data_IF_985418055313
#
_entry.id   IF_985418055313
#
_cell.length_a   1.000
_cell.length_b   1.000
_cell.length_c   1.000
_cell.angle_alpha   90.00
_cell.angle_beta   90.00
_cell.angle_gamma   90.00
#
_symmetry.space_group_name_H-M   'P 1'
#
loop_
_entity.id
_entity.type
_entity.pdbx_description
1 polymer ?
#
# COMPACT_ATOMS: atom_id res chain seq x y z
N UNK A 1 -57.68 90.75 -20.93
CA UNK A 1 -57.49 91.42 -19.70
C UNK A 1 -57.90 90.68 -18.53
N UNK A 2 -57.96 89.03 -18.52
CA UNK A 2 -58.19 88.07 -17.50
C UNK A 2 -57.27 86.95 -17.75
N UNK A 3 -57.29 86.18 -16.94
CA UNK A 3 -56.93 84.74 -16.83
C UNK A 3 -55.51 84.53 -16.80
N UNK A 4 -55.41 83.53 -16.38
CA UNK A 4 -55.90 82.38 -16.15
C UNK A 4 -55.46 80.91 -15.34
N UNK A 5 -55.98 79.95 -14.43
CA UNK A 5 -55.57 78.84 -14.28
C UNK A 5 -54.94 78.02 -14.14
N UNK A 6 -54.57 77.42 -12.96
CA UNK A 6 -54.14 75.72 -13.46
C UNK A 6 -53.97 74.90 -12.22
N UNK A 7 -54.72 73.82 -12.28
CA UNK A 7 -54.62 72.68 -11.14
C UNK A 7 -53.80 71.32 -11.75
N UNK A 8 -53.77 70.71 -10.62
CA UNK A 8 -53.31 69.44 -10.59
C UNK A 8 -52.12 68.77 -11.23
N UNK A 9 -51.60 68.18 -10.83
CA UNK A 9 -51.17 66.38 -10.88
C UNK A 9 -49.57 66.38 -10.69
N UNK A 10 -49.02 65.78 -10.09
CA UNK A 10 -47.66 64.61 -10.05
C UNK A 10 -47.35 64.55 -8.46
N UNK A 11 -48.01 63.56 -7.85
CA UNK A 11 -47.17 63.24 -6.80
C UNK A 11 -45.56 62.03 -7.41
N UNK A 12 -44.74 62.26 -6.84
CA UNK A 12 -43.41 61.51 -6.39
C UNK A 12 -42.75 62.59 -6.13
N UNK A 13 -42.06 62.41 -4.79
CA UNK A 13 -40.80 62.65 -4.09
C UNK A 13 -41.19 63.06 -2.24
N UNK A 14 -40.18 62.40 -1.24
CA UNK A 14 -40.35 62.51 0.05
C UNK A 14 -41.32 61.64 0.87
N UNK A 15 -41.41 60.71 0.80
CA UNK A 15 -41.79 59.78 1.92
C UNK A 15 -39.83 59.64 2.50
N UNK A 16 -39.79 60.18 3.20
CA UNK A 16 -37.98 59.91 4.00
C UNK A 16 -38.81 59.03 5.07
N UNK A 17 -38.20 57.66 5.08
CA UNK A 17 -38.22 56.60 5.83
C UNK A 17 -37.28 57.39 6.97
N UNK A 18 -38.02 57.30 8.14
CA UNK A 18 -37.44 57.51 9.13
C UNK A 18 -37.55 56.15 9.95
N UNK A 19 -36.24 55.48 9.50
CA UNK A 19 -36.03 54.20 10.14
C UNK A 19 -35.12 54.64 11.49
N UNK A 20 -36.02 53.87 12.38
CA UNK A 20 -36.13 53.74 14.13
C UNK A 20 -34.02 53.65 14.14
N UNK A 21 -33.72 54.54 15.04
CA UNK A 21 -32.27 54.75 15.26
C UNK A 21 -32.23 53.63 16.06
N UNK A 22 -33.25 53.15 16.70
CA UNK A 22 -32.16 51.18 16.94
C UNK A 22 -31.93 50.78 16.47
N UNK A 23 -32.73 50.78 15.38
CA UNK A 23 -33.27 50.05 14.39
C UNK A 23 -31.77 50.07 12.98
N UNK A 24 -31.55 51.52 12.47
CA UNK A 24 -30.27 51.74 12.30
C UNK A 24 -28.47 51.30 12.81
N UNK A 25 -28.70 51.62 14.72
CA UNK A 25 -27.61 51.34 14.73
C UNK A 25 -27.54 49.32 14.87
N UNK A 26 -28.70 48.86 14.75
CA UNK A 26 -28.38 47.75 15.05
C UNK A 26 -27.76 46.96 13.80
N UNK A 27 -28.50 47.58 12.61
CA UNK A 27 -28.11 47.40 11.22
C UNK A 27 -26.33 47.46 11.13
N UNK A 28 -26.25 48.60 11.51
CA UNK A 28 -25.09 49.40 11.45
C UNK A 28 -23.65 48.25 11.99
N UNK A 29 -24.22 47.54 13.57
CA UNK A 29 -23.75 47.07 14.06
C UNK A 29 -23.03 45.31 13.83
N UNK A 30 -24.61 44.99 13.42
CA UNK A 30 -24.56 43.47 12.37
C UNK A 30 -23.21 43.83 11.47
N UNK A 31 -23.25 45.06 10.38
CA UNK A 31 -22.46 45.23 9.32
C UNK A 31 -20.97 44.75 10.06
N UNK A 32 -20.46 45.76 11.06
CA UNK A 32 -19.34 46.13 11.31
C UNK A 32 -18.87 44.65 12.07
N UNK A 33 -19.68 43.59 12.63
CA UNK A 33 -19.60 42.21 13.23
C UNK A 33 -19.21 40.97 12.14
N UNK A 34 -20.29 41.62 10.98
CA UNK A 34 -19.82 40.89 9.83
C UNK A 34 -18.59 41.33 8.75
N UNK A 35 -18.25 42.71 8.96
CA UNK A 35 -16.89 43.02 8.50
C UNK A 35 -15.64 42.46 9.24
N UNK A 36 -15.81 42.60 10.74
CA UNK A 36 -14.95 42.13 11.41
C UNK A 36 -14.91 40.24 10.87
N UNK A 37 -16.14 39.62 11.19
CA UNK A 37 -15.50 38.29 10.67
C UNK A 37 -14.92 38.18 9.40
N UNK A 38 -15.32 39.08 8.25
CA UNK A 38 -14.66 38.64 7.46
C UNK A 38 -13.16 39.10 7.28
N UNK A 39 -13.03 40.11 8.10
CA UNK A 39 -11.43 39.89 8.05
C UNK A 39 -10.71 39.11 9.04
N UNK A 40 -11.17 38.54 9.99
CA UNK A 40 -11.03 37.44 10.83
C UNK A 40 -10.72 36.11 10.26
N UNK A 41 -11.78 35.77 9.21
CA UNK A 41 -11.59 35.07 8.03
C UNK A 41 -10.15 34.79 7.18
N UNK A 42 -10.04 35.78 6.91
CA UNK A 42 -9.24 36.82 5.78
C UNK A 42 -7.66 35.95 6.37
N UNK A 43 -7.26 37.11 7.56
CA UNK A 43 -6.86 36.69 8.27
C UNK A 43 -5.66 35.51 8.76
N UNK A 44 -6.73 34.37 8.89
CA UNK A 44 -6.92 32.71 9.12
C UNK A 44 -6.13 32.29 8.10
N UNK A 45 -6.94 32.22 6.84
CA UNK A 45 -6.29 31.77 5.32
C UNK A 45 -5.12 32.68 5.33
N UNK A 46 -4.58 33.60 5.22
CA UNK A 46 -3.40 33.95 5.27
C UNK A 46 -2.38 33.31 6.10
N UNK A 47 -2.84 32.97 7.43
CA UNK A 47 -1.69 32.17 8.17
C UNK A 47 -1.68 30.87 8.01
N UNK A 48 -2.89 30.28 7.39
CA UNK A 48 -2.31 28.44 7.31
C UNK A 48 -1.63 28.51 5.66
N UNK A 49 -1.97 29.58 4.85
CA UNK A 49 -1.16 29.56 3.24
C UNK A 49 -0.07 29.90 4.18
N UNK A 50 0.49 30.61 4.80
CA UNK A 50 1.90 30.92 5.68
C UNK A 50 2.38 29.74 5.99
N UNK A 51 1.27 29.20 6.80
CA UNK A 51 2.09 27.75 7.44
C UNK A 51 2.00 26.57 6.46
N UNK A 52 1.53 26.61 5.54
CA UNK A 52 1.79 25.21 4.68
C UNK A 52 3.29 25.51 3.65
N UNK A 53 3.34 26.68 3.25
CA UNK A 53 4.86 26.98 3.17
C UNK A 53 6.01 26.98 3.72
N UNK A 54 6.19 27.13 4.95
CA UNK A 54 6.99 27.48 6.22
C UNK A 54 6.83 25.69 6.27
N UNK A 55 5.96 24.70 6.27
CA UNK A 55 5.85 23.51 6.24
C UNK A 55 6.60 23.14 4.88
N UNK A 56 6.15 23.52 3.80
CA UNK A 56 7.21 22.85 2.51
C UNK A 56 8.88 23.13 2.41
N UNK A 57 9.20 24.21 3.09
CA UNK A 57 10.49 24.99 2.94
C UNK A 57 11.19 24.19 3.81
N UNK A 58 10.59 24.24 4.98
CA UNK A 58 11.27 22.54 6.12
C UNK A 58 10.94 21.81 5.74
N UNK A 59 10.30 20.73 4.59
CA UNK A 59 10.38 19.80 4.17
C UNK A 59 11.74 19.32 3.08
N UNK A 60 11.64 20.58 2.68
CA UNK A 60 12.69 20.83 1.02
C UNK A 60 13.89 20.80 1.85
N UNK A 61 13.97 21.64 2.75
CA UNK A 61 15.69 21.83 3.35
C UNK A 61 15.82 20.40 4.54
N UNK A 62 14.79 19.48 5.10
CA UNK A 62 15.28 18.41 5.47
C UNK A 62 15.29 17.66 4.23
N UNK A 63 14.84 17.57 3.37
CA UNK A 63 15.22 16.67 2.55
C UNK A 63 16.45 16.87 1.45
N UNK A 64 17.28 17.90 1.72
CA UNK A 64 18.61 18.49 1.20
C UNK A 64 19.70 17.83 2.30
N UNK A 65 19.14 18.14 3.84
CA UNK A 65 20.32 18.10 4.91
C UNK A 65 20.05 16.31 4.88
N UNK A 66 19.20 15.97 5.16
CA UNK A 66 19.23 13.89 5.62
C UNK A 66 19.89 13.54 4.70
N UNK A 67 20.99 13.68 3.66
CA UNK A 67 21.83 12.43 2.88
C UNK A 67 22.82 12.49 3.39
N UNK A 68 23.43 14.16 4.27
CA UNK A 68 24.42 14.52 4.98
C UNK A 68 23.81 13.98 6.54
N UNK A 69 23.37 14.04 7.14
CA UNK A 69 23.01 13.49 8.44
C UNK A 69 23.25 12.03 8.80
N UNK A 70 22.46 11.60 7.60
CA UNK A 70 22.34 10.10 7.57
C UNK A 70 23.93 9.32 7.09
N UNK A 71 24.88 10.09 6.86
CA UNK A 71 25.89 10.22 6.66
C UNK A 71 27.10 10.32 7.40
N UNK A 72 26.74 11.18 8.70
CA UNK A 72 27.86 11.38 9.78
C UNK A 72 27.38 10.27 10.63
N UNK A 73 25.82 10.02 10.76
CA UNK A 73 25.07 9.10 11.83
C UNK A 73 25.51 7.40 11.69
N UNK A 74 25.69 7.24 10.16
CA UNK A 74 26.14 6.40 10.26
C UNK A 74 28.43 6.34 10.38
N UNK A 75 28.60 7.44 10.16
CA UNK A 75 29.77 7.40 10.84
C UNK A 75 30.02 7.36 12.10
N UNK A 76 28.90 7.52 13.51
CA UNK A 76 29.26 8.26 14.69
C UNK A 76 28.57 6.63 14.77
N UNK A 77 27.82 5.71 14.27
CA UNK A 77 27.43 4.40 14.78
C UNK A 77 28.42 3.27 13.92
N UNK A 78 29.25 3.27 13.82
CA UNK A 78 30.41 2.42 12.98
C UNK A 78 31.72 2.90 14.21
N UNK A 79 31.66 3.79 14.79
CA UNK A 79 32.76 4.12 15.93
C UNK A 79 31.99 3.40 17.21
N UNK A 80 30.68 3.42 17.27
CA UNK A 80 30.32 2.52 18.67
C UNK A 80 30.17 1.52 18.28
N UNK A 81 29.59 0.86 17.68
CA UNK A 81 30.10 -0.94 17.22
C UNK A 81 31.28 -1.48 16.74
N UNK A 82 32.06 -0.29 16.45
CA UNK A 82 33.06 -1.12 16.21
C UNK A 82 34.19 -1.48 17.53
N UNK A 83 33.63 -1.40 18.49
CA UNK A 83 33.72 -1.34 20.09
C UNK A 83 33.85 -3.25 19.85
N UNK A 84 33.27 -3.47 19.38
CA UNK A 84 32.67 -5.52 19.77
C UNK A 84 34.19 -5.86 18.51
N UNK A 85 34.85 -6.69 18.39
CA UNK A 85 35.77 -8.11 17.57
C UNK A 85 34.67 -8.66 16.69
N UNK A 86 35.16 -8.96 15.73
CA UNK A 86 33.71 -9.59 14.68
C UNK A 86 33.30 -10.94 15.08
N UNK A 87 34.15 -11.86 16.10
CA UNK A 87 33.90 -13.01 16.36
C UNK A 87 32.84 -12.71 17.51
N UNK A 88 32.48 -12.08 18.06
CA UNK A 88 31.63 -11.73 19.18
C UNK A 88 30.48 -10.93 18.16
N UNK A 89 30.66 -10.26 17.21
CA UNK A 89 29.23 -9.96 16.54
C UNK A 89 28.65 -11.51 15.84
N UNK A 90 29.58 -12.42 15.46
CA UNK A 90 29.08 -13.48 15.22
C UNK A 90 28.63 -14.36 16.07
N UNK A 91 28.43 -14.22 17.38
CA UNK A 91 28.14 -14.74 18.65
C UNK A 91 26.62 -14.24 19.25
N UNK A 92 26.69 -12.92 19.04
CA UNK A 92 25.69 -12.38 19.10
C UNK A 92 24.61 -12.69 18.50
N UNK A 93 24.88 -12.16 16.75
CA UNK A 93 23.68 -12.62 16.12
C UNK A 93 23.42 -13.99 15.68
N UNK A 94 24.09 -15.08 15.97
CA UNK A 94 24.16 -16.52 15.37
C UNK A 94 23.72 -17.67 16.60
N UNK A 95 24.13 -16.79 18.06
CA UNK A 95 23.64 -17.88 18.84
C UNK A 95 22.69 -17.40 20.18
N UNK A 96 22.19 -15.96 20.40
CA UNK A 96 21.71 -15.50 21.28
C UNK A 96 20.62 -14.52 21.25
N UNK A 97 20.40 -14.20 19.73
CA UNK A 97 19.08 -13.10 19.52
C UNK A 97 17.63 -13.79 19.07
N UNK A 98 16.84 -12.99 19.57
CA UNK A 98 15.55 -13.66 18.71
C UNK A 98 15.36 -12.94 17.64
N UNK A 99 14.60 -13.62 16.34
CA UNK A 99 14.78 -12.77 15.01
C UNK A 99 14.43 -11.60 15.64
N UNK A 100 13.78 -10.92 16.46
CA UNK A 100 12.72 -9.43 16.52
C UNK A 100 13.55 -8.60 17.43
N UNK A 101 15.00 -9.36 18.54
CA UNK A 101 16.02 -8.42 18.78
C UNK A 101 17.03 -8.35 17.89
N UNK A 102 17.13 -9.13 16.78
CA UNK A 102 17.97 -8.84 15.65
C UNK A 102 17.21 -8.06 14.47
N UNK A 103 15.73 -7.87 14.72
CA UNK A 103 14.86 -6.68 13.82
C UNK A 103 15.83 -5.32 14.62
N UNK A 104 15.26 -5.17 15.93
CA UNK A 104 16.10 -3.94 17.01
C UNK A 104 16.86 -3.54 16.36
N UNK A 105 18.11 -4.00 16.35
CA UNK A 105 19.19 -3.60 16.57
C UNK A 105 19.70 -3.50 14.71
N UNK A 106 19.17 -3.91 13.69
CA UNK A 106 19.14 -3.73 12.11
C UNK A 106 18.48 -2.50 12.21
N UNK A 107 17.06 -1.98 12.84
CA UNK A 107 16.30 -1.06 12.44
C UNK A 107 17.34 0.39 12.85
N UNK A 108 18.53 0.06 13.57
CA UNK A 108 18.78 1.28 14.38
C UNK A 108 19.79 1.87 13.63
N UNK A 109 20.36 0.75 12.66
CA UNK A 109 21.93 0.85 11.70
C UNK A 109 22.16 -0.02 10.39
N UNK A 110 22.32 0.75 9.71
CA UNK A 110 22.63 0.30 8.65
C UNK A 110 24.22 -0.36 8.32
N UNK A 111 24.78 0.18 9.10
CA UNK A 111 26.11 -0.86 9.33
C UNK A 111 25.88 -2.11 9.88
N UNK A 112 25.10 -2.07 10.61
CA UNK A 112 24.92 -3.85 11.17
C UNK A 112 24.14 -4.40 10.18
N UNK A 113 23.39 -3.90 9.35
CA UNK A 113 22.50 -4.41 8.15
C UNK A 113 23.61 -5.12 6.91
N UNK A 114 24.80 -4.04 6.94
CA UNK A 114 26.27 -4.80 5.86
C UNK A 114 26.42 -5.24 6.70
N UNK A 115 27.44 -5.85 7.67
CA UNK A 115 27.50 -6.62 8.76
C UNK A 115 26.60 -7.62 8.84
N UNK A 116 25.34 -8.21 8.83
CA UNK A 116 24.75 -8.90 8.69
C UNK A 116 24.63 -9.66 7.24
N UNK A 117 24.53 -8.96 6.13
CA UNK A 117 24.72 -9.35 5.07
C UNK A 117 26.01 -10.49 4.55
N UNK A 118 26.81 -9.62 5.09
CA UNK A 118 28.45 -10.22 5.19
C UNK A 118 28.65 -11.12 5.86
N UNK A 119 27.57 -11.81 7.15
CA UNK A 119 27.55 -12.65 7.67
C UNK A 119 26.27 -13.67 7.62
N UNK A 120 25.58 -13.27 6.26
CA UNK A 120 24.97 -14.43 5.36
C UNK A 120 23.34 -14.33 6.12
N UNK A 121 23.08 -13.14 7.14
CA UNK A 121 21.57 -13.48 7.29
C UNK A 121 20.93 -12.79 6.62
N UNK A 122 20.05 -12.49 6.25
CA UNK A 122 18.72 -11.78 5.44
C UNK A 122 17.39 -10.94 6.96
N UNK A 123 17.83 -10.28 7.48
CA UNK A 123 17.00 -9.43 8.16
C UNK A 123 15.95 -8.22 7.13
N UNK A 124 14.87 -8.44 7.16
CA UNK A 124 13.29 -7.63 6.94
C UNK A 124 13.56 -6.54 8.34
N UNK A 125 14.04 -5.03 7.87
CA UNK A 125 14.27 -4.11 9.09
C UNK A 125 13.35 -3.33 8.99
N UNK A 126 12.52 -2.85 8.58
CA UNK A 126 11.75 -1.84 8.16
C UNK A 126 10.58 -1.93 9.39
N UNK A 127 9.77 -1.10 9.68
CA UNK A 127 8.94 -1.27 10.43
C UNK A 127 8.06 -0.87 9.60
N UNK A 128 8.42 -0.77 8.45
CA UNK A 128 7.06 -0.50 7.19
C UNK A 128 5.96 -1.49 7.38
N UNK A 129 4.91 -1.06 6.54
CA UNK A 129 3.66 -1.87 7.03
C UNK A 129 3.99 -3.51 6.49
N UNK A 130 4.98 -3.91 6.06
CA UNK A 130 5.36 -5.37 5.74
C UNK A 130 5.37 -6.44 6.91
N UNK A 131 6.58 -5.26 7.75
CA UNK A 131 6.31 -6.14 9.02
C UNK A 131 5.57 -6.10 10.33
N UNK A 132 4.67 -5.32 10.38
CA UNK A 132 3.65 -5.15 11.11
C UNK A 132 2.71 -6.27 10.49
N UNK A 133 2.27 -6.28 9.34
CA UNK A 133 1.33 -7.39 8.15
C UNK A 133 2.12 -8.84 9.14
N UNK A 134 3.48 -9.24 8.70
CA UNK A 134 4.02 -10.44 9.43
C UNK A 134 4.04 -10.04 10.71
N UNK A 135 4.41 -9.71 11.56
CA UNK A 135 3.78 -10.10 12.93
C UNK A 135 2.09 -10.18 13.26
N UNK A 136 1.17 -9.48 12.21
CA UNK A 136 -0.22 -10.00 12.57
C UNK A 136 -0.10 -11.17 12.23
N UNK A 137 0.16 -11.83 11.09
CA UNK A 137 0.01 -13.23 10.63
C UNK A 137 0.46 -14.23 11.37
N UNK A 138 1.92 -13.61 12.10
CA UNK A 138 2.79 -15.07 12.91
C UNK A 138 2.21 -15.11 14.46
N UNK A 139 1.18 -13.78 14.36
CA UNK A 139 1.13 -13.75 16.23
C UNK A 139 2.37 -13.41 16.83
N UNK A 140 3.46 -13.43 16.77
CA UNK A 140 4.53 -13.74 17.28
C UNK A 140 5.28 -12.07 17.82
N UNK A 141 4.57 -11.29 18.31
CA UNK A 141 4.75 -10.19 18.89
C UNK A 141 5.85 -10.13 20.20
N UNK A 142 6.99 -9.44 19.47
CA UNK A 142 7.83 -9.50 20.60
C UNK A 142 7.80 -8.67 21.84
N UNK A 143 8.41 -8.89 23.29
CA UNK A 143 8.08 -8.51 24.46
C UNK A 143 9.08 -7.28 24.65
N UNK A 144 9.12 -6.24 23.91
CA UNK A 144 10.13 -5.36 24.43
C UNK A 144 9.37 -4.16 25.44
N UNK A 145 10.66 -3.72 26.15
CA UNK A 145 10.42 -3.16 27.81
C UNK A 145 10.18 -1.61 27.46
N UNK A 146 9.99 -1.15 27.66
CA UNK A 146 10.10 0.24 28.25
C UNK A 146 11.31 0.56 28.12
N UNK A 147 12.33 0.22 28.67
CA UNK A 147 13.76 0.56 28.96
C UNK A 147 15.03 -0.07 27.55
N UNK A 148 13.94 -1.13 26.61
CA UNK A 148 14.50 -1.28 25.18
C UNK A 148 13.62 -0.09 24.87
N UNK A 149 12.63 0.70 24.56
CA UNK A 149 12.22 1.76 23.85
C UNK A 149 13.33 2.91 23.98
N UNK A 150 13.67 3.33 25.73
CA UNK A 150 14.02 4.20 26.06
C UNK A 150 15.68 4.46 25.75
N UNK A 151 16.55 2.99 25.29
CA UNK A 151 17.88 2.57 25.04
C UNK A 151 17.34 2.94 23.58
N UNK A 152 16.77 2.63 22.46
CA UNK A 152 16.90 3.20 21.10
C UNK A 152 16.44 4.21 21.07
N UNK A 153 15.49 4.80 21.88
CA UNK A 153 15.88 6.74 21.38
C UNK A 153 17.01 7.10 22.13
N UNK A 154 17.68 6.66 23.20
CA UNK A 154 18.86 7.15 23.58
C UNK A 154 20.45 6.72 22.90
N UNK A 155 19.80 5.70 22.30
CA UNK A 155 21.28 5.32 21.13
C UNK A 155 21.47 5.55 19.82
N UNK A 156 20.07 6.32 19.60
CA UNK A 156 19.88 6.35 17.78
C UNK A 156 19.42 7.39 17.60
N UNK A 157 19.40 8.11 16.64
CA UNK A 157 18.38 9.60 15.61
C UNK A 157 17.58 9.17 15.86
N UNK A 158 16.46 9.74 15.61
CA UNK A 158 14.56 9.09 15.65
C UNK A 158 14.02 10.68 14.56
N UNK A 159 14.03 9.78 13.52
CA UNK A 159 13.62 10.90 11.92
C UNK A 159 11.91 11.23 12.94
N UNK A 160 11.89 13.35 12.51
CA UNK A 160 10.49 13.15 12.77
C UNK A 160 9.67 12.99 11.09
N UNK A 161 8.02 12.52 11.23
CA UNK A 161 7.40 12.62 10.22
C UNK A 161 7.17 11.28 9.90
N UNK A 162 6.22 11.22 9.07
CA UNK A 162 5.28 9.97 8.11
C UNK A 162 4.94 10.07 6.97
N UNK A 163 5.89 10.41 5.89
CA UNK A 163 5.70 10.18 4.41
C UNK A 163 6.47 8.81 3.89
N UNK A 164 5.44 8.21 2.80
CA UNK A 164 5.62 6.96 2.80
C UNK A 164 6.63 6.56 1.83
N UNK A 165 6.50 7.85 0.78
CA UNK A 165 7.35 8.02 -0.73
C UNK A 165 8.51 8.34 -0.67
N UNK A 166 8.84 9.05 0.62
CA UNK A 166 10.37 9.30 0.49
C UNK A 166 10.93 9.34 2.24
N UNK A 167 11.18 7.97 1.82
CA UNK A 167 11.80 7.00 3.55
C UNK A 167 13.59 6.73 3.28
N UNK A 168 14.16 7.49 4.44
CA UNK A 168 15.41 6.77 4.46
C UNK A 168 15.49 5.29 4.67
N UNK A 169 16.07 4.57 3.75
CA UNK A 169 16.17 3.21 3.78
C UNK A 169 16.80 2.88 5.39
N UNK A 170 16.44 2.42 6.05
CA UNK A 170 17.06 1.89 7.55
C UNK A 170 17.27 3.15 9.05
N UNK A 171 16.36 3.86 8.77
CA UNK A 171 16.18 4.95 9.49
C UNK A 171 14.77 4.33 10.09
N UNK A 172 15.07 4.88 11.83
CA UNK A 172 13.79 4.86 12.51
C UNK A 172 12.78 6.12 12.62
N UNK A 173 11.35 6.49 12.37
CA UNK A 173 10.70 7.16 12.72
C UNK A 173 9.85 7.14 13.72
N UNK A 174 9.69 8.41 14.51
CA UNK A 174 8.93 8.66 15.79
C UNK A 174 7.27 7.79 15.06
N UNK A 175 6.80 7.99 14.69
CA UNK A 175 5.62 7.47 14.22
C UNK A 175 5.47 6.12 14.42
N UNK A 176 6.72 5.13 13.44
CA UNK A 176 6.82 3.70 13.91
C UNK A 176 6.58 3.24 14.85
N UNK A 177 7.46 3.82 15.97
CA UNK A 177 7.87 3.43 17.10
C UNK A 177 6.64 3.97 18.18
N UNK A 178 5.89 4.66 18.01
CA UNK A 178 4.49 5.27 18.15
C UNK A 178 3.59 3.96 17.98
N UNK A 179 3.55 3.91 16.50
CA UNK A 179 2.35 2.63 16.07
C UNK A 179 2.88 1.10 16.84
N UNK A 180 4.07 1.50 16.67
CA UNK A 180 4.17 -0.14 17.07
C UNK A 180 4.00 -0.31 18.47
N UNK A 181 4.19 0.39 19.69
CA UNK A 181 3.63 0.59 21.06
C UNK A 181 2.35 0.28 21.15
N UNK A 182 1.70 1.08 20.17
CA UNK A 182 -0.13 1.09 20.11
C UNK A 182 -0.46 -0.18 19.91
N UNK A 183 0.53 -1.02 18.80
CA UNK A 183 -0.05 -2.36 18.09
C UNK A 183 0.53 -3.73 19.09
N UNK A 184 1.46 -3.53 20.21
CA UNK A 184 1.85 -3.96 20.98
C UNK A 184 0.88 -4.08 22.13
N UNK A 185 0.30 -3.01 22.49
CA UNK A 185 -0.90 -2.97 23.56
C UNK A 185 -0.33 -2.50 24.90
N UNK A 186 0.98 -1.81 24.42
CA UNK A 186 1.46 -1.27 25.91
C UNK A 186 1.11 0.60 26.05
N UNK A 187 0.37 0.49 26.70
CA UNK A 187 0.05 2.05 27.62
C UNK A 187 1.19 2.37 28.07
N UNK A 188 2.10 2.23 29.22
CA UNK A 188 2.73 2.51 29.39
C UNK A 188 4.13 2.71 28.70
N UNK A 189 4.28 2.19 27.52
CA UNK A 189 5.07 2.55 26.69
C UNK A 189 4.60 3.74 25.97
N UNK A 190 3.87 3.84 25.28
CA UNK A 190 2.72 4.74 24.43
C UNK A 190 2.81 5.84 25.44
N UNK A 191 2.27 5.87 26.81
CA UNK A 191 2.49 7.20 27.71
C UNK A 191 3.45 7.68 27.47
N UNK A 192 4.63 7.04 28.14
CA UNK A 192 6.32 7.36 27.42
C UNK A 192 6.50 8.46 26.08
N UNK A 193 6.39 7.12 25.09
CA UNK A 193 6.36 8.43 24.14
C UNK A 193 5.89 9.41 24.17
N UNK A 194 4.65 9.49 24.33
CA UNK A 194 3.52 10.98 23.86
C UNK A 194 3.60 11.73 24.84
N UNK A 195 3.87 11.87 26.06
CA UNK A 195 4.34 12.66 27.04
C UNK A 195 5.11 13.40 27.55
N UNK A 196 6.94 12.46 27.18
CA UNK A 196 7.79 12.65 27.24
C UNK A 196 8.92 13.46 25.90
N UNK A 197 8.53 12.16 25.11
CA UNK A 197 9.12 12.43 23.59
C UNK A 197 7.77 13.84 22.88
N UNK A 198 6.56 13.94 23.29
CA UNK A 198 5.90 14.59 22.19
C UNK A 198 5.42 14.16 21.09
N UNK A 199 5.74 12.83 20.98
CA UNK A 199 5.63 12.05 19.51
C UNK A 199 3.80 11.84 19.55
N UNK A 200 3.11 11.73 18.10
CA UNK A 200 1.84 11.45 18.06
C UNK A 200 1.86 10.44 17.21
N UNK A 201 0.73 10.22 17.45
CA UNK A 201 0.38 8.56 16.21
C UNK A 201 -0.26 9.29 14.56
N UNK A 202 0.40 8.48 14.00
CA UNK A 202 -0.24 9.27 12.43
C UNK A 202 -1.35 7.71 12.14
N UNK A 203 -1.19 7.18 12.58
CA UNK A 203 -2.15 6.05 12.09
C UNK A 203 -3.10 4.84 13.22
N UNK A 204 -3.90 5.02 12.83
CA UNK A 204 -5.08 4.59 14.32
C UNK A 204 -5.27 3.18 14.02
N UNK A 205 -4.77 2.26 12.77
CA UNK A 205 -5.22 0.88 12.44
C UNK A 205 -4.18 -0.08 13.05
N UNK A 206 -2.76 0.25 13.55
CA UNK A 206 -2.08 -0.16 14.26
C UNK A 206 -2.54 -0.78 15.37
N UNK A 207 -2.99 0.65 16.25
CA UNK A 207 -3.93 0.40 17.29
C UNK A 207 -5.51 -0.52 17.39
N UNK A 208 -5.52 -0.54 15.96
CA UNK A 208 -6.64 -1.36 16.25
C UNK A 208 -6.07 -2.88 16.10
N UNK A 209 -5.39 -3.16 15.71
CA UNK A 209 -4.94 -4.84 14.82
C UNK A 209 -4.00 -5.36 16.23
N UNK A 210 -3.51 -4.20 16.95
CA UNK A 210 -3.04 -4.81 18.03
C UNK A 210 -4.31 -5.30 19.17
N UNK A 211 -5.49 -4.96 19.85
CA UNK A 211 -6.32 -5.51 20.09
C UNK A 211 -6.47 -5.38 21.52
N UNK A 212 -5.57 -4.12 21.61
CA UNK A 212 -5.72 -3.41 23.11
C UNK A 212 -6.74 -2.33 23.23
N UNK A 213 -7.68 -2.74 24.03
CA UNK A 213 -9.07 -1.56 24.30
C UNK A 213 -8.41 -0.60 24.93
N UNK A 214 -7.15 -0.84 26.12
CA UNK A 214 -6.99 0.04 26.73
C UNK A 214 -5.80 0.79 26.35
N UNK A 215 -5.65 1.03 24.68
CA UNK A 215 -4.55 1.45 24.13
C UNK A 215 -5.19 2.53 23.50
N UNK A 216 -6.81 2.32 23.24
CA UNK A 216 -7.63 2.91 22.54
C UNK A 216 -8.05 3.97 23.46
N UNK A 217 -8.65 3.37 24.38
CA UNK A 217 -8.81 4.23 26.15
C UNK A 217 -7.99 5.27 26.62
N UNK A 218 -6.92 5.39 25.96
CA UNK A 218 -5.34 6.27 26.74
C UNK A 218 -5.83 7.29 25.49
N UNK A 219 -5.67 6.35 24.12
CA UNK A 219 -5.59 7.48 22.96
C UNK A 219 -7.03 8.30 23.20
N UNK A 220 -8.21 7.96 23.48
CA UNK A 220 -8.86 8.80 23.53
C UNK A 220 -8.80 9.88 24.79
N UNK A 221 -8.41 9.35 25.69
CA UNK A 221 -8.41 10.53 27.37
C UNK A 221 -7.38 11.35 26.66
N UNK A 222 -6.34 11.27 26.11
CA UNK A 222 -5.66 12.26 25.48
C UNK A 222 -6.57 13.09 24.11
N UNK A 223 -7.47 12.72 23.54
CA UNK A 223 -8.08 14.02 22.85
C UNK A 223 -8.38 13.53 21.49
N UNK A 224 -7.62 12.28 20.95
CA UNK A 224 -7.62 11.53 19.55
C UNK A 224 -9.03 11.09 19.26
N UNK A 225 -9.07 11.48 18.01
CA UNK A 225 -10.01 11.10 16.99
C UNK A 225 -10.02 9.66 16.68
N UNK A 226 -10.43 8.89 16.13
CA UNK A 226 -10.22 7.63 15.32
C UNK A 226 -10.99 7.59 14.66
N UNK A 227 -10.97 7.29 13.08
CA UNK A 227 -11.41 6.96 12.02
C UNK A 227 -11.28 5.88 11.44
N UNK A 228 -11.79 5.93 10.05
CA UNK A 228 -12.44 4.28 9.60
C UNK A 228 -11.05 3.35 9.62
N UNK A 229 -9.59 3.51 9.71
CA UNK A 229 -8.40 2.82 9.94
C UNK A 229 -8.49 1.84 11.33
N UNK A 230 -8.98 2.79 12.19
CA UNK A 230 -9.20 1.70 13.58
C UNK A 230 -10.04 0.63 13.72
N UNK A 231 -11.43 1.11 13.16
CA UNK A 231 -12.19 -0.32 12.63
C UNK A 231 -12.07 -0.79 11.55
N UNK A 232 -10.93 -0.49 10.47
CA UNK A 232 -10.29 -2.01 9.33
C UNK A 232 -8.94 -2.26 10.41
N UNK A 233 -7.93 -1.57 10.72
CA UNK A 233 -7.38 -3.05 12.20
C UNK A 233 -7.63 -3.61 12.72
N UNK A 234 -9.00 -3.16 13.29
CA UNK A 234 -9.11 -4.19 14.40
C UNK A 234 -10.15 -5.42 13.70
N UNK A 235 -10.30 -5.13 12.61
CA UNK A 235 -11.47 -6.16 11.80
C UNK A 235 -10.25 -7.26 11.16
N UNK A 236 -8.98 -6.74 10.56
CA UNK A 236 -7.87 -6.82 10.46
C UNK A 236 -7.13 -8.11 11.23
N UNK A 237 -7.22 -7.57 12.55
CA UNK A 237 -6.60 -8.43 14.00
C UNK A 237 -7.25 -9.50 14.22
N UNK A 238 -8.69 -9.41 14.09
CA UNK A 238 -9.54 -9.98 14.73
C UNK A 238 -9.93 -9.74 15.83
N UNK A 239 -9.77 -8.81 16.18
CA UNK A 239 -10.59 -8.43 17.70
C UNK A 239 -11.58 -7.31 17.63
N UNK A 240 -12.89 -8.62 18.04
CA UNK A 240 -13.65 -8.33 17.98
C UNK A 240 -14.53 -7.30 19.24
N UNK A 241 -13.81 -7.45 20.43
CA UNK A 241 -13.67 -6.78 21.69
C UNK A 241 -13.76 -5.20 21.11
N UNK A 242 -12.42 -5.08 20.33
CA UNK A 242 -11.80 -3.16 20.03
C UNK A 242 -13.02 -3.25 19.00
N UNK A 243 -13.41 -3.90 18.03
CA UNK A 243 -14.60 -3.37 17.48
C UNK A 243 -15.66 -2.64 18.01
N UNK A 244 -16.62 -3.19 18.90
CA UNK A 244 -17.39 -3.46 20.06
C UNK A 244 -16.99 -2.06 20.87
N UNK A 245 -15.65 -1.72 21.48
CA UNK A 245 -15.48 -0.55 22.16
C UNK A 245 -15.38 0.62 20.93
N UNK A 246 -14.89 0.60 19.73
CA UNK A 246 -15.18 1.42 18.79
C UNK A 246 -16.55 2.13 18.33
N UNK A 247 -17.44 0.64 18.60
CA UNK A 247 -18.69 1.27 18.29
C UNK A 247 -19.43 1.75 19.25
N UNK A 248 -18.99 1.33 20.41
CA UNK A 248 -19.55 2.13 22.12
C UNK A 248 -19.39 3.75 21.97
N UNK A 249 -18.46 4.62 21.09
CA UNK A 249 -18.15 5.89 21.36
C UNK A 249 -19.13 6.60 20.73
N UNK A 250 -19.15 7.68 21.48
CA UNK A 250 -20.18 8.96 21.29
C UNK A 250 -19.28 9.99 20.29
N UNK A 251 -19.29 10.25 19.43
CA UNK A 251 -20.09 9.47 18.08
C UNK A 251 -19.09 8.28 17.90
N UNK A 252 -20.07 7.17 17.26
CA UNK A 252 -19.36 6.11 17.24
C UNK A 252 -18.42 6.13 16.38
N UNK A 253 -16.99 5.68 16.39
CA UNK A 253 -16.22 5.42 15.22
C UNK A 253 -16.50 4.62 13.78
N UNK A 254 -16.39 5.89 12.86
CA UNK A 254 -16.94 5.16 11.35
C UNK A 254 -16.57 3.84 10.85
N UNK A 255 -17.06 3.11 10.12
CA UNK A 255 -16.11 2.18 9.14
C UNK A 255 -16.46 2.49 7.58
N UNK A 256 -16.06 1.87 7.02
CA UNK A 256 -16.43 1.46 5.95
C UNK A 256 -16.18 -0.31 4.86
N UNK A 257 -15.98 -0.10 3.76
CA UNK A 257 -16.57 -1.53 3.13
C UNK A 257 -15.23 -2.23 3.29
N UNK A 258 -13.71 -1.33 3.73
CA UNK A 258 -12.48 -2.05 4.19
C UNK A 258 -12.74 -2.63 5.26
N UNK A 259 -13.45 -2.36 6.00
CA UNK A 259 -13.47 -2.98 8.14
C UNK A 259 -13.96 -4.50 7.35
N UNK A 260 -15.40 -4.86 6.26
CA UNK A 260 -15.72 -5.76 6.13
C UNK A 260 -14.47 -6.56 5.67
N UNK A 261 -13.98 -5.63 4.56
CA UNK A 261 -13.11 -6.81 3.32
C UNK A 261 -11.36 -7.15 4.38
N UNK A 262 -11.22 -6.33 5.46
CA UNK A 262 -10.11 -7.11 5.73
C UNK A 262 -10.59 -8.12 6.73
N UNK A 263 -11.55 -8.24 7.67
CA UNK A 263 -12.17 -9.10 8.20
C UNK A 263 -12.50 -10.70 7.03
N UNK A 264 -12.84 -10.22 6.29
CA UNK A 264 -13.12 -11.60 5.19
C UNK A 264 -11.91 -11.99 4.44
N UNK A 265 -11.05 -11.45 4.58
CA UNK A 265 -9.27 -11.86 3.86
C UNK A 265 -8.87 -12.41 4.80
N UNK A 266 -8.96 -11.80 6.33
CA UNK A 266 -7.97 -12.92 7.18
C UNK A 266 -9.12 -13.81 7.88
N UNK A 267 -9.90 -14.13 7.40
CA UNK A 267 -10.75 -15.65 7.83
C UNK A 267 -11.31 -15.30 9.28
N UNK A 268 -11.90 -13.84 9.68
CA UNK A 268 -12.79 -13.60 10.81
C UNK A 268 -14.07 -13.74 10.84
N UNK A 269 -14.74 -15.10 10.34
CA UNK A 269 -15.90 -15.23 9.97
C UNK A 269 -17.42 -14.53 11.04
N UNK A 270 -16.75 -14.59 12.59
CA UNK A 270 -17.72 -13.84 13.51
C UNK A 270 -17.49 -12.51 13.25
N UNK A 271 -16.50 -11.99 13.38
CA UNK A 271 -16.64 -10.29 13.18
C UNK A 271 -17.38 -9.92 11.76
N UNK A 272 -17.05 -10.43 10.93
CA UNK A 272 -18.04 -10.33 9.59
C UNK A 272 -19.29 -10.65 9.73
N UNK A 273 -19.89 -11.45 10.22
CA UNK A 273 -21.57 -11.65 10.76
C UNK A 273 -21.62 -10.78 12.06
N UNK A 274 -20.65 -9.96 12.74
CA UNK A 274 -20.97 -9.07 14.12
C UNK A 274 -21.30 -8.22 13.18
N UNK A 275 -20.50 -7.60 12.52
CA UNK A 275 -20.20 -6.27 11.76
C UNK A 275 -21.49 -6.14 10.51
N UNK A 276 -22.43 -7.32 10.06
CA UNK A 276 -23.30 -7.62 9.44
C UNK A 276 -24.53 -6.92 9.90
N UNK A 277 -24.55 -7.73 11.09
CA UNK A 277 -25.94 -7.77 12.05
C UNK A 277 -26.01 -6.13 13.01
N UNK A 278 -25.19 -4.79 12.59
CA UNK A 278 -24.45 -3.56 13.13
C UNK A 278 -25.84 -2.61 12.41
N UNK A 279 -26.28 -1.41 12.98
CA UNK A 279 -27.29 -0.62 12.52
C UNK A 279 -26.72 0.83 12.72
N UNK A 280 -26.39 1.47 11.40
CA UNK A 280 -26.69 0.29 9.98
C UNK A 280 -24.92 -0.29 9.77
N UNK A 281 -25.60 -1.53 8.94
CA UNK A 281 -24.77 -2.29 8.89
C UNK A 281 -23.37 -1.91 8.23
N UNK A 282 -22.17 -2.24 8.28
CA UNK A 282 -21.38 -2.48 7.66
C UNK A 282 -20.69 -2.34 6.40
N UNK A 283 -20.37 -1.76 5.18
CA UNK A 283 -20.73 -1.67 3.76
C UNK A 283 -19.78 -3.01 3.68
N UNK A 284 -20.11 -3.84 2.18
CA UNK A 284 -19.10 -4.63 1.83
C UNK A 284 -19.46 -4.33 -0.09
N UNK A 285 -18.25 -4.86 -0.60
CA UNK A 285 -18.23 -4.81 -2.09
C UNK A 285 -17.72 -6.34 -2.90
N UNK A 286 -17.45 -5.85 -3.65
CA UNK A 286 -16.37 -6.96 -4.48
C UNK A 286 -14.66 -7.05 -4.27
N UNK A 287 -14.56 -6.57 -3.80
CA UNK A 287 -13.64 -6.69 -2.95
C UNK A 287 -13.03 -7.88 -1.97
N UNK A 288 -14.88 -7.67 -1.39
CA UNK A 288 -14.85 -9.01 0.25
C UNK A 288 -14.74 -9.80 -0.51
N UNK A 289 -15.48 -10.55 -1.40
CA UNK A 289 -15.32 -12.02 -1.94
C UNK A 289 -13.71 -11.93 -2.19
N UNK A 290 -13.02 -11.04 -3.25
CA UNK A 290 -11.80 -11.26 -3.92
C UNK A 290 -10.74 -11.44 -2.52
N UNK A 291 -10.97 -10.76 -1.45
CA UNK A 291 -9.66 -10.58 -0.41
C UNK A 291 -9.76 -11.81 0.12
N UNK A 292 -10.89 -12.53 0.34
CA UNK A 292 -11.40 -13.73 1.02
C UNK A 292 -10.87 -14.67 0.11
N UNK A 293 -11.47 -14.68 -1.11
CA UNK A 293 -11.02 -15.91 -2.12
C UNK A 293 -9.29 -15.92 -1.66
N UNK A 294 -8.32 -14.63 -2.02
CA UNK A 294 -7.00 -14.51 -1.93
C UNK A 294 -6.36 -15.47 -0.47
N UNK A 295 -7.16 -15.31 0.16
CA UNK A 295 -6.85 -16.02 1.87
C UNK A 295 -7.02 -16.91 2.14
N UNK A 296 -7.84 -18.19 0.76
CA UNK A 296 -8.09 -19.26 0.83
C UNK A 296 -9.57 -19.58 2.03
N UNK A 297 -10.30 -18.19 2.58
CA UNK A 297 -11.52 -18.30 3.18
C UNK A 297 -12.98 -18.72 2.55
N UNK A 298 -12.88 -19.81 2.35
CA UNK A 298 -13.82 -20.87 1.77
C UNK A 298 -15.31 -20.49 2.77
N UNK A 299 -15.24 -20.92 3.87
CA UNK A 299 -16.11 -20.68 4.69
C UNK A 299 -16.46 -19.23 5.03
N UNK A 300 -16.03 -18.24 4.58
CA UNK A 300 -16.10 -16.91 4.48
C UNK A 300 -17.11 -16.35 3.19
N UNK A 301 -16.47 -17.27 1.98
CA UNK A 301 -17.09 -17.14 0.90
C UNK A 301 -18.64 -17.55 1.00
N UNK A 302 -18.74 -18.68 1.77
CA UNK A 302 -20.00 -19.37 1.24
C UNK A 302 -20.62 -18.63 2.40
N UNK A 303 -20.31 -17.87 3.72
CA UNK A 303 -21.30 -17.42 4.40
C UNK A 303 -21.76 -16.13 3.39
N UNK A 304 -20.47 -15.31 3.11
CA UNK A 304 -21.09 -13.67 2.30
C UNK A 304 -22.02 -14.38 1.35
N UNK A 305 -22.12 -15.20 0.22
CA UNK A 305 -22.60 -15.96 -0.61
C UNK A 305 -24.28 -16.29 -0.10
N UNK A 306 -24.25 -16.82 1.19
CA UNK A 306 -25.26 -17.43 1.55
C UNK A 306 -26.52 -16.27 1.74
N UNK A 307 -25.79 -14.73 1.98
CA UNK A 307 -26.97 -13.42 2.61
C UNK A 307 -27.82 -13.09 1.50
N UNK A 308 -28.84 -12.11 1.97
CA UNK A 308 -29.64 -11.61 1.71
C UNK A 308 -30.10 -10.07 1.32
N UNK A 309 -29.24 -9.16 0.32
CA UNK A 309 -28.74 -9.84 -0.99
C UNK A 309 -27.12 -9.95 -0.35
N UNK A 310 -26.87 -11.18 -1.41
CA UNK A 310 -25.91 -11.64 -0.88
C UNK A 310 -24.33 -10.49 -1.60
N UNK A 311 -23.15 -10.97 -1.03
CA UNK A 311 -22.03 -10.12 -1.51
C UNK A 311 -21.78 -10.06 -2.37
N UNK A 312 -21.71 -8.95 -3.53
CA UNK A 312 -21.35 -8.85 -4.90
C UNK A 312 -20.18 -9.33 -5.23
N UNK A 313 -19.70 -10.14 -6.01
CA UNK A 313 -18.43 -11.13 -6.44
C UNK A 313 -18.11 -10.46 -8.13
N UNK A 314 -16.83 -10.48 -8.42
CA UNK A 314 -16.59 -10.05 -9.97
C UNK A 314 -15.27 -10.94 -10.51
N UNK A 315 -14.87 -10.92 -11.97
CA UNK A 315 -14.24 -11.63 -11.99
C UNK A 315 -12.49 -11.79 -11.62
N UNK A 316 -12.53 -10.57 -11.07
CA UNK A 316 -11.31 -10.26 -9.47
C UNK A 316 -10.96 -10.85 -8.57
N UNK A 317 -12.54 -11.93 -8.05
CA UNK A 317 -12.51 -12.89 -7.18
C UNK A 317 -12.14 -14.26 -7.85
N UNK A 318 -12.38 -14.59 -8.73
CA UNK A 318 -11.37 -15.95 -9.51
C UNK A 318 -9.93 -15.51 -9.49
N UNK A 319 -9.86 -14.02 -10.14
CA UNK A 319 -8.07 -13.70 -10.40
C UNK A 319 -7.27 -13.70 -9.57
N UNK A 320 -7.63 -13.27 -7.99
CA UNK A 320 -7.17 -13.41 -6.94
C UNK A 320 -7.12 -14.81 -6.48
N UNK A 321 -8.24 -15.63 -6.86
CA UNK A 321 -7.66 -16.81 -5.84
C UNK A 321 -6.68 -17.45 -7.08
N UNK A 322 -6.70 -17.11 -8.16
CA UNK A 322 -5.89 -17.94 -9.12
C UNK A 322 -4.75 -17.18 -9.23
N UNK A 323 -3.86 -16.05 -8.86
CA UNK A 323 -2.52 -15.59 -8.51
C UNK A 323 -2.39 -16.43 -7.39
N UNK A 324 -2.84 -16.74 -6.36
CA UNK A 324 -2.19 -17.48 -5.19
C UNK A 324 -2.68 -18.97 -4.91
N UNK A 325 -3.13 -19.39 -5.90
CA UNK A 325 -3.53 -20.72 -6.48
C UNK A 325 -4.26 -21.62 -5.43
N UNK A 326 -5.01 -20.91 -5.29
CA UNK A 326 -6.27 -21.37 -4.28
C UNK A 326 -7.13 -22.44 -5.32
N UNK A 327 -7.15 -22.99 -5.89
CA UNK A 327 -7.78 -24.04 -7.13
C UNK A 327 -9.20 -24.76 -5.75
N UNK A 328 -9.30 -24.95 -4.61
CA UNK A 328 -10.61 -25.47 -4.06
C UNK A 328 -11.88 -23.86 -4.05
N UNK A 329 -11.50 -22.70 -4.35
CA UNK A 329 -11.90 -22.01 -4.05
C UNK A 329 -12.66 -21.38 -6.03
N UNK A 330 -11.38 -21.27 -6.63
CA UNK A 330 -12.12 -21.63 -7.69
C UNK A 330 -13.02 -22.52 -8.59
N UNK A 331 -13.21 -24.29 -7.99
CA UNK A 331 -13.18 -25.22 -8.16
C UNK A 331 -15.17 -24.15 -7.37
N UNK A 332 -15.12 -24.08 -6.40
CA UNK A 332 -16.39 -23.81 -5.78
C UNK A 332 -17.33 -22.77 -6.23
N UNK A 333 -16.12 -21.61 -6.79
CA UNK A 333 -16.80 -19.92 -7.44
C UNK A 333 -17.53 -20.71 -8.42
N UNK A 334 -16.72 -21.21 -9.24
CA UNK A 334 -17.37 -22.34 -10.81
C UNK A 334 -19.06 -22.81 -10.24
N UNK A 335 -19.02 -23.76 -9.50
CA UNK A 335 -19.93 -24.42 -9.06
C UNK A 335 -21.08 -23.23 -8.48
N UNK A 336 -21.04 -22.25 -8.11
CA UNK A 336 -21.97 -21.40 -8.08
C UNK A 336 -23.06 -20.97 -9.24
N UNK A 337 -24.62 -20.73 -8.59
CA UNK A 337 -25.91 -20.32 -9.97
C UNK A 337 -26.01 -18.50 -9.66
N UNK A 338 -25.82 -17.64 -10.13
CA UNK A 338 -24.87 -17.62 -11.54
C UNK A 338 -23.53 -17.72 -10.96
N UNK A 339 -22.35 -18.70 -11.83
CA UNK A 339 -21.49 -18.90 -11.05
C UNK A 339 -20.53 -17.26 -11.24
N UNK A 340 -19.12 -17.36 -10.47
CA UNK A 340 -18.24 -16.25 -10.58
C UNK A 340 -17.95 -16.03 -11.60
N UNK A 341 -18.03 -14.67 -12.74
CA UNK A 341 -17.64 -14.68 -13.79
C UNK A 341 -16.04 -14.77 -14.23
N UNK A 342 -15.73 -14.82 -14.90
CA UNK A 342 -14.53 -15.11 -15.61
C UNK A 342 -13.81 -14.36 -16.74
N UNK A 343 -12.89 -13.96 -17.05
CA UNK A 343 -11.89 -13.13 -17.90
C UNK A 343 -10.55 -13.77 -18.29
N UNK A 344 -9.50 -13.61 -19.18
CA UNK A 344 -7.99 -13.75 -19.49
C UNK A 344 -7.58 -13.60 -18.58
N UNK A 345 -7.89 -12.38 -17.24
CA UNK A 345 -6.90 -12.10 -16.28
C UNK A 345 -6.27 -13.03 -15.16
N UNK A 346 -7.64 -14.55 -15.66
CA UNK A 346 -7.09 -15.49 -13.98
C UNK A 346 -6.47 -16.39 -14.62
N UNK A 347 -6.13 -16.61 -16.11
CA UNK A 347 -5.07 -17.52 -16.34
C UNK A 347 -3.55 -16.49 -16.34
N UNK A 348 -3.74 -15.44 -16.73
CA UNK A 348 -2.02 -14.36 -16.68
C UNK A 348 -2.24 -14.12 -15.04
N UNK A 349 -2.89 -13.90 -13.82
CA UNK A 349 -2.80 -14.71 -12.86
C UNK A 349 -2.12 -15.53 -11.80
N UNK A 350 -2.69 -16.96 -12.75
CA UNK A 350 -2.12 -18.10 -12.28
C UNK A 350 -1.16 -18.62 -12.77
N UNK A 351 -0.89 -17.62 -13.85
CA UNK A 351 0.54 -17.71 -14.56
C UNK A 351 1.79 -17.04 -13.68
N UNK A 352 1.10 -15.76 -13.46
CA UNK A 352 2.43 -14.57 -12.68
C UNK A 352 2.38 -15.20 -11.47
N UNK A 353 1.73 -16.40 -10.60
CA UNK A 353 1.79 -17.08 -9.28
C UNK A 353 2.87 -17.95 -9.98
N UNK A 354 2.91 -18.71 -10.84
CA UNK A 354 3.33 -20.20 -11.12
C UNK A 354 2.31 -21.13 -10.87
N UNK A 355 1.06 -20.92 -10.80
CA UNK A 355 0.55 -22.23 -10.51
C UNK A 355 -0.01 -23.13 -11.20
N UNK A 356 0.57 -23.82 -11.97
CA UNK A 356 0.50 -24.79 -13.53
C UNK A 356 -0.38 -25.56 -12.76
N UNK A 357 -1.00 -26.74 -12.09
CA UNK A 357 -1.83 -26.76 -11.73
C UNK A 357 -3.71 -26.13 -11.45
N UNK A 358 -3.60 -24.72 -11.34
CA UNK A 358 -4.36 -23.88 -11.25
C UNK A 358 -4.68 -23.65 -12.95
N UNK A 359 -3.81 -23.60 -14.02
CA UNK A 359 -3.60 -23.27 -15.39
C UNK A 359 -4.45 -25.23 -16.16
N UNK A 360 -4.08 -26.01 -15.63
CA UNK A 360 -4.25 -27.18 -15.89
C UNK A 360 -6.04 -27.15 -15.67
N UNK A 361 -6.60 -27.06 -14.61
CA UNK A 361 -7.68 -27.28 -14.33
C UNK A 361 -8.71 -25.92 -15.40
N UNK A 362 -8.31 -24.56 -15.15
CA UNK A 362 -8.87 -23.63 -16.11
C UNK A 362 -8.69 -24.23 -17.55
N UNK A 363 -7.87 -24.63 -18.16
CA UNK A 363 -7.68 -25.27 -19.57
C UNK A 363 -8.51 -26.61 -20.30
N UNK A 364 -9.17 -27.31 -18.83
CA UNK A 364 -10.16 -28.37 -18.79
C UNK A 364 -11.22 -28.31 -18.85
N UNK A 365 -11.30 -26.69 -18.25
CA UNK A 365 -13.43 -26.29 -18.36
C UNK A 365 -14.28 -26.33 -19.75
N UNK A 366 -15.03 -26.01 -19.83
CA UNK A 366 -16.11 -26.09 -20.82
C UNK A 366 -17.57 -24.62 -20.70
N UNK A 367 -17.11 -23.95 -21.43
CA UNK A 367 -15.74 -24.09 -22.76
C UNK A 367 -14.59 -23.57 -21.74
N UNK A 368 -13.55 -23.55 -21.86
CA UNK A 368 -12.20 -23.31 -20.90
C UNK A 368 -12.02 -21.89 -20.88
N UNK A 369 -11.39 -21.61 -19.76
CA UNK A 369 -11.08 -20.02 -19.68
C UNK A 369 -10.12 -19.39 -20.58
N UNK A 370 -10.16 -18.13 -20.69
CA UNK A 370 -9.82 -17.35 -21.99
C UNK A 370 -7.93 -17.02 -21.84
N UNK A 371 -7.41 -17.09 -22.47
CA UNK A 371 -5.81 -17.07 -21.65
C UNK A 371 -5.40 -15.73 -23.04
N UNK A 372 -4.64 -14.61 -23.22
CA UNK A 372 -4.09 -14.39 -24.46
C UNK A 372 -2.56 -14.12 -24.35
N UNK A 373 -1.60 -13.22 -24.47
CA UNK A 373 -0.48 -12.90 -24.56
C UNK A 373 -0.04 -12.69 -23.21
N UNK A 374 -0.67 -11.89 -22.60
CA UNK A 374 -0.10 -11.58 -21.11
C UNK A 374 -0.35 -12.47 -20.01
N UNK A 375 -0.48 -13.87 -20.63
CA UNK A 375 -0.71 -15.03 -19.58
C UNK A 375 0.78 -16.25 -20.16
N UNK A 376 1.76 -15.69 -21.04
CA UNK A 376 2.79 -15.81 -21.29
C UNK A 376 3.83 -14.57 -20.36
N UNK A 377 3.96 -13.65 -20.63
CA UNK A 377 4.29 -12.49 -20.37
C UNK A 377 4.29 -12.62 -18.73
N UNK A 378 3.23 -12.65 -18.40
CA UNK A 378 3.27 -13.09 -16.40
C UNK A 378 4.03 -13.73 -15.99
N UNK A 379 3.63 -15.31 -16.70
CA UNK A 379 4.63 -16.72 -16.26
C UNK A 379 6.56 -16.19 -16.43
N UNK A 380 6.66 -15.41 -17.70
CA UNK A 380 8.35 -14.95 -17.54
C UNK A 380 8.37 -14.23 -16.94
N UNK A 381 7.97 -13.26 -16.23
CA UNK A 381 7.84 -11.81 -15.48
C UNK A 381 7.89 -12.92 -14.01
N UNK A 382 7.40 -13.51 -13.59
CA UNK A 382 7.42 -14.17 -12.72
C UNK A 382 8.72 -15.67 -12.64
N UNK A 383 9.72 -15.92 -13.71
CA UNK A 383 10.01 -16.73 -13.88
C UNK A 383 9.85 -17.84 -14.13
N UNK A 384 8.79 -18.43 -14.26
CA UNK A 384 8.16 -19.53 -14.42
C UNK A 384 8.76 -20.29 -15.42
N UNK A 385 9.47 -20.70 -15.58
CA UNK A 385 9.95 -21.65 -16.93
C UNK A 385 9.26 -22.83 -17.28
N UNK A 386 8.79 -23.36 -16.16
CA UNK A 386 7.61 -24.69 -16.27
C UNK A 386 5.86 -24.30 -16.58
N UNK A 387 5.60 -23.58 -15.98
CA UNK A 387 4.16 -22.87 -16.96
C UNK A 387 4.83 -22.61 -18.40
N UNK A 388 5.50 -21.94 -18.65
CA UNK A 388 5.65 -21.46 -20.05
C UNK A 388 5.98 -22.70 -21.05
N UNK A 389 6.34 -23.39 -20.53
CA UNK A 389 6.68 -24.67 -21.80
C UNK A 389 5.79 -25.60 -21.78
N UNK A 390 4.80 -25.20 -20.68
CA UNK A 390 3.39 -25.72 -20.88
C UNK A 390 2.55 -25.13 -21.67
N UNK A 391 2.26 -23.65 -21.34
CA UNK A 391 1.49 -22.63 -22.15
C UNK A 391 2.14 -23.25 -23.68
N UNK A 392 3.45 -23.35 -23.83
CA UNK A 392 3.64 -23.55 -25.27
C UNK A 392 3.41 -25.30 -26.10
N UNK A 393 2.85 -26.25 -25.23
CA UNK A 393 2.71 -27.34 -25.25
C UNK A 393 1.08 -27.82 -26.08
N UNK A 394 0.52 -26.64 -25.60
CA UNK A 394 -1.10 -26.48 -25.70
C UNK A 394 -1.19 -26.81 -27.53
N UNK A 395 -2.59 -26.87 -27.72
CA UNK A 395 -3.20 -26.87 -28.38
C UNK A 395 -4.42 -26.28 -29.27
N UNK A 396 -4.46 -25.05 -29.75
CA UNK A 396 -3.78 -23.93 -29.72
C UNK A 396 -2.78 -23.90 -28.48
N UNK A 397 -1.37 -23.54 -28.75
CA UNK A 397 -0.57 -22.73 -28.31
C UNK A 397 -0.76 -21.44 -27.39
N UNK A 398 -0.52 -21.24 -26.74
CA UNK A 398 -0.65 -19.53 -25.55
C UNK A 398 -0.11 -18.34 -26.95
N UNK A 399 -0.89 -17.78 -26.92
CA UNK A 399 0.16 -16.71 -27.91
C UNK A 399 1.18 -15.94 -26.74
N UNK A 400 1.97 -15.40 -27.33
CA UNK A 400 3.04 -14.74 -26.93
C UNK A 400 3.75 -13.68 -28.15
N UNK A 401 4.62 -12.83 -27.66
CA UNK A 401 5.16 -11.99 -28.32
C UNK A 401 6.38 -11.39 -27.50
N UNK A 402 6.77 -10.34 -27.84
CA UNK A 402 7.75 -9.28 -27.68
C UNK A 402 7.83 -8.96 -25.60
N UNK A 403 6.55 -8.76 -25.31
CA UNK A 403 6.34 -8.37 -24.16
C UNK A 403 6.76 -9.50 -23.18
N UNK A 404 6.53 -10.99 -23.44
CA UNK A 404 7.21 -11.96 -23.10
C UNK A 404 8.78 -12.20 -23.18
N UNK A 405 9.24 -11.61 -23.56
CA UNK A 405 11.12 -11.27 -23.54
C UNK A 405 11.03 -10.23 -22.55
N UNK A 406 10.36 -9.51 -22.85
CA UNK A 406 10.58 -7.98 -21.88
C UNK A 406 9.75 -8.49 -20.28
N UNK A 407 9.21 -8.91 -20.21
CA UNK A 407 8.92 -9.66 -18.63
C UNK A 407 9.89 -10.27 -18.51
N UNK A 408 10.45 -11.07 -19.00
CA UNK A 408 11.39 -12.30 -18.43
C UNK A 408 12.65 -11.22 -18.05
N UNK A 409 12.98 -10.11 -18.98
CA UNK A 409 14.13 -9.14 -18.57
C UNK A 409 13.79 -8.63 -17.15
N UNK A 410 12.67 -7.89 -17.47
CA UNK A 410 12.36 -6.85 -16.02
C UNK A 410 12.36 -7.90 -14.74
N UNK A 411 11.72 -9.29 -14.62
CA UNK A 411 11.93 -9.93 -13.65
C UNK A 411 13.20 -10.72 -12.94
N UNK A 412 14.29 -10.67 -14.30
CA UNK A 412 15.50 -11.08 -13.97
C UNK A 412 15.52 -12.20 -14.37
N UNK A 413 15.15 -12.71 -14.93
CA UNK A 413 14.71 -14.49 -15.19
C UNK A 413 15.72 -14.81 -16.66
N UNK A 414 17.36 -14.87 -16.11
CA UNK A 414 17.39 -14.60 -17.82
C UNK A 414 17.49 -16.39 -18.62
N UNK A 415 17.46 -17.20 -17.68
CA UNK A 415 17.27 -18.67 -18.30
C UNK A 415 15.56 -18.62 -18.79
N UNK A 416 14.82 -18.45 -18.82
CA UNK A 416 13.47 -17.86 -19.44
C UNK A 416 13.92 -17.43 -20.46
N UNK A 417 14.51 -15.97 -20.73
CA UNK A 417 15.03 -14.86 -21.77
C UNK A 417 15.94 -15.76 -22.77
N UNK A 418 16.50 -16.70 -22.53
CA UNK A 418 17.31 -17.81 -23.06
C UNK A 418 16.57 -18.94 -23.75
N UNK A 419 15.59 -19.26 -22.96
CA UNK A 419 14.90 -20.31 -23.63
C UNK A 419 13.71 -19.94 -24.30
N UNK A 420 12.99 -19.14 -24.09
CA UNK A 420 12.07 -17.92 -25.34
C UNK A 420 12.58 -18.11 -26.61
N UNK A 421 13.73 -17.66 -26.70
CA UNK A 421 15.10 -17.34 -28.31
C UNK A 421 15.23 -18.26 -28.80
N UNK A 422 15.60 -19.38 -27.59
CA UNK A 422 16.14 -21.18 -28.76
C UNK A 422 14.64 -21.72 -28.82
N UNK A 423 13.40 -21.31 -29.00
CA UNK A 423 12.03 -21.83 -29.66
C UNK A 423 12.34 -21.95 -31.05
N UNK A 424 11.00 -22.71 -31.63
CA UNK A 424 11.21 -22.77 -32.99
C UNK A 424 9.21 -22.86 -33.23
N UNK A 425 8.91 -21.45 -34.18
CA UNK A 425 9.51 -20.33 -33.94
C UNK A 425 10.19 -19.78 -32.55
N UNK A 426 11.29 -18.58 -32.36
CA UNK A 426 11.83 -18.09 -31.58
C UNK A 426 10.52 -17.05 -31.02
N UNK A 427 10.15 -16.92 -29.81
CA UNK A 427 9.47 -15.59 -29.12
C UNK A 427 10.19 -14.43 -29.73
N UNK A 428 9.11 -13.78 -30.76
CA UNK A 428 9.52 -12.12 -30.85
C UNK A 428 10.23 -11.12 -29.89
N UNK A 429 11.20 -10.39 -29.87
CA UNK A 429 11.91 -9.91 -29.05
C UNK A 429 12.62 -8.38 -29.47
N UNK A 430 12.46 -6.98 -28.22
CA UNK A 430 12.68 -6.07 -28.72
C UNK A 430 14.47 -5.68 -27.99
N UNK A 431 14.93 -5.96 -28.39
CA UNK A 431 16.64 -6.05 -27.63
C UNK A 431 16.64 -4.62 -26.33
N UNK A 432 16.24 -3.57 -27.49
CA UNK A 432 16.14 -2.30 -26.36
C UNK A 432 15.08 -2.16 -25.53
N UNK A 433 13.87 -2.59 -25.63
CA UNK A 433 12.80 -3.18 -24.26
C UNK A 433 13.15 -4.05 -23.38
N UNK A 434 13.71 -4.81 -23.69
CA UNK A 434 14.26 -6.41 -22.76
C UNK A 434 15.66 -5.31 -21.97
N UNK A 435 16.43 -4.75 -22.56
CA UNK A 435 17.54 -4.09 -22.21
C UNK A 435 17.27 -2.82 -21.14
N UNK A 436 15.92 -2.03 -21.65
CA UNK A 436 15.78 -0.73 -20.88
C UNK A 436 15.13 -1.97 -19.08
N UNK A 437 14.25 -2.68 -19.54
CA UNK A 437 13.32 -3.23 -18.23
C UNK A 437 14.47 -3.91 -17.74
N UNK A 438 15.12 -4.53 -17.69
CA UNK A 438 16.52 -4.84 -17.04
C UNK A 438 17.50 -3.94 -16.25
N UNK A 439 17.34 -3.21 -16.95
CA UNK A 439 18.34 -1.81 -16.76
C UNK A 439 17.56 -1.16 -15.14
N UNK A 440 16.43 -0.77 -15.54
CA UNK A 440 15.20 -0.22 -14.64
C UNK A 440 14.88 -0.68 -13.50
N UNK A 441 15.27 -2.44 -13.53
CA UNK A 441 15.06 -3.13 -12.42
C UNK A 441 16.10 -3.86 -11.81
N UNK A 442 17.89 -3.54 -12.06
CA UNK A 442 18.91 -3.48 -11.82
C UNK A 442 19.24 -4.84 -11.75
N UNK A 443 18.89 -5.53 -13.28
CA UNK A 443 19.25 -6.65 -13.36
C UNK A 443 20.38 -6.84 -14.46
N UNK A 444 21.98 -6.18 -13.98
CA UNK A 444 23.22 -5.84 -15.01
C UNK A 444 23.38 -6.96 -15.27
N UNK A 445 23.19 -8.30 -15.05
CA UNK A 445 23.96 -9.51 -15.56
C UNK A 445 22.74 -10.12 -17.03
N UNK A 446 21.56 -9.22 -17.39
CA UNK A 446 20.56 -9.67 -18.20
C UNK A 446 21.25 -8.79 -19.46
N UNK A 447 21.23 -6.78 -18.61
CA UNK A 447 21.93 -5.94 -19.93
C UNK A 447 23.28 -6.62 -20.65
N UNK A 448 24.22 -7.25 -19.74
CA UNK A 448 25.66 -7.87 -20.25
C UNK A 448 25.14 -8.90 -20.99
N UNK A 449 24.45 -10.05 -20.70
CA UNK A 449 23.89 -10.54 -21.86
C UNK A 449 23.29 -10.08 -23.03
N UNK A 450 22.23 -9.47 -22.88
CA UNK A 450 21.70 -8.76 -24.35
C UNK A 450 22.47 -8.20 -25.41
N UNK A 451 23.76 -6.98 -24.10
CA UNK A 451 24.74 -6.31 -25.21
C UNK A 451 25.91 -7.31 -25.74
N UNK A 452 25.78 -8.81 -25.61
CA UNK A 452 26.26 -9.80 -25.96
C UNK A 452 25.84 -10.47 -27.49
N UNK A 453 24.18 -10.31 -27.58
CA UNK A 453 23.62 -10.78 -28.85
C UNK A 453 23.82 -9.92 -30.20
N UNK A 454 23.88 -10.07 -31.29
CA UNK A 454 23.91 -9.45 -32.43
C UNK A 454 22.49 -8.89 -32.60
N UNK A 455 22.48 -7.65 -33.13
CA UNK A 455 21.52 -7.02 -33.48
C UNK A 455 20.75 -7.78 -34.94
N UNK A 456 19.72 -8.40 -34.78
CA UNK A 456 19.09 -8.66 -35.52
C UNK A 456 18.11 -7.95 -36.70
N UNK A 457 18.07 -6.75 -36.07
CA UNK A 457 17.42 -5.53 -36.82
C UNK A 457 18.35 -5.03 -37.99
N UNK A 458 19.78 -5.96 -37.86
CA UNK A 458 20.65 -5.41 -38.69
C UNK A 458 20.82 -6.51 -39.60
N UNK A 459 20.33 -7.44 -39.62
CA UNK A 459 20.30 -9.00 -40.92
C UNK A 459 19.41 -7.96 -41.93
N UNK A 460 18.05 -7.59 -41.45
CA UNK A 460 17.09 -7.37 -42.89
C UNK A 460 17.78 -6.13 -43.71
N UNK A 461 18.24 -5.31 -43.04
CA UNK A 461 19.09 -4.39 -43.90
C UNK A 461 20.54 -4.65 -44.80
N UNK A 462 21.08 -6.16 -44.12
CA UNK A 462 22.39 -6.36 -45.07
C UNK A 462 21.76 -7.42 -46.63
N UNK A 463 20.49 -8.25 -46.40
CA UNK A 463 20.05 -8.90 -47.34
C UNK A 463 19.22 -8.27 -48.77
N UNK A 464 19.04 -6.90 -48.46
CA UNK A 464 18.77 -5.61 -49.46
C UNK A 464 19.76 -4.20 -50.14
N UNK A 465 20.81 -5.14 -49.46
CA UNK A 465 22.62 -4.13 -50.21
C UNK A 465 23.01 -4.83 -50.93
N UNK A 466 22.81 -6.46 -50.85
CA UNK A 466 24.08 -7.14 -51.95
C UNK A 466 23.66 -7.36 -53.31
N UNK A 467 22.47 -7.21 -53.75
CA UNK A 467 21.67 -7.42 -55.22
C UNK A 467 21.88 -6.27 -56.06
N UNK A 468 22.56 -5.11 -55.83
CA UNK A 468 22.12 -4.02 -57.05
C UNK A 468 23.81 -3.47 -57.43
N UNK A 469 24.86 -4.63 -57.49
CA UNK A 469 26.05 -3.64 -58.03
C UNK A 469 26.66 -5.17 -58.88
N UNK A 470 26.06 -5.65 -59.88
CA UNK A 470 26.54 -6.21 -60.92
C UNK A 470 26.08 -5.99 -62.49
N UNK A 471 26.08 -4.60 -62.80
CA UNK A 471 26.03 -4.73 -64.69
C UNK A 471 26.20 -2.58 -64.56
N UNK A 472 27.42 -2.66 -64.76
CA UNK A 472 27.54 -1.80 -65.95
C UNK A 472 29.41 -1.89 -66.17
N UNK A 473 30.06 -2.45 -67.25
CA UNK A 473 31.51 -2.33 -67.71
C UNK A 473 32.61 -2.38 -66.93
#
# INVERSE_FOLDING_TARGET
MARGAESTSSAKRAKVDKEDPLVRRRNELILEVANARAEGMRLVREAEEKAQRLKREAEESLAQHMPSVCTELEAANRKLLGKLPPELWSKIVDENLDQNDLLALAMTCRFFREKQKVLGKKLETNLGVDHFLKLLKTGNVPSHSLDWFQWVCDTFEILPGFEWDERVEGAAYEGDLVDYAAFKGSVEILRWLMEEKEWKPYHYFWAGAGGSVKVLEYLKLKGYKFDESACQGAAEGGHLNVLKFLRGLDPPCPWDKWTCTSAAGEGHLEIVKWLKKQTPPCPWSEKTCAWAAKGERLEVLKWLRAQDPPCPWDAETCAEAARWGRLEVLKWARDQDPPCPWDERICTKAAEGGHLEVLKWLRAQDPPCPWDWGTCAAAAEGGHLDVLKWLRSQDPPCPWDERTCAAAAKGGHLDVLKWARAQDPPCSWRRSACRESASQNDHQHIVKWIDQQEDESDAEYREYSDSDSDEYF
#
